data_IF_498852350806
#
_entry.id   IF_498852350806
#
_cell.length_a   1.000
_cell.length_b   1.000
_cell.length_c   1.000
_cell.angle_alpha   90.00
_cell.angle_beta   90.00
_cell.angle_gamma   90.00
#
_symmetry.space_group_name_H-M   'P 1'
#
loop_
_entity.id
_entity.type
_entity.pdbx_description
1 polymer ?
#
# COMPACT_ATOMS: atom_id res chain seq x y z
N UNK A 1 -7.54 -28.43 87.04
CA UNK A 1 -7.98 -29.59 86.31
C UNK A 1 -6.83 -29.66 85.15
N UNK A 2 -6.10 -30.95 84.44
CA UNK A 2 -6.04 -31.43 83.78
C UNK A 2 -6.70 -31.47 82.61
N UNK A 3 -6.29 -31.38 81.56
CA UNK A 3 -5.16 -31.58 80.59
C UNK A 3 -5.69 -31.44 78.96
N UNK A 4 -4.47 -30.97 77.89
CA UNK A 4 -4.25 -31.10 76.28
C UNK A 4 -4.82 -30.19 75.42
N UNK A 5 -4.03 -30.05 74.57
CA UNK A 5 -2.69 -30.55 73.93
C UNK A 5 -2.95 -29.87 72.48
N UNK A 6 -1.19 -29.97 72.42
CA UNK A 6 -0.63 -29.72 71.16
C UNK A 6 -0.26 -28.55 70.16
N UNK A 7 0.36 -28.22 69.09
CA UNK A 7 1.65 -28.79 69.18
C UNK A 7 2.49 -28.16 67.66
N UNK A 8 3.81 -27.03 68.31
CA UNK A 8 4.86 -26.74 66.91
C UNK A 8 4.32 -26.03 65.51
N UNK A 9 5.51 -25.77 65.41
CA UNK A 9 5.99 -24.60 64.12
C UNK A 9 5.76 -23.99 63.41
N UNK A 10 6.75 -22.85 63.54
CA UNK A 10 8.43 -22.37 63.03
C UNK A 10 8.07 -22.33 62.14
N UNK A 11 8.99 -21.32 61.52
CA UNK A 11 10.05 -20.80 60.61
C UNK A 11 8.79 -19.57 59.52
N UNK A 12 9.12 -18.10 60.27
CA UNK A 12 9.10 -16.77 59.37
C UNK A 12 9.80 -17.35 58.22
N UNK A 13 9.20 -17.12 56.45
CA UNK A 13 10.00 -17.13 55.59
C UNK A 13 8.99 -15.13 54.52
N UNK A 14 10.62 -14.69 54.30
CA UNK A 14 10.10 -13.36 54.64
C UNK A 14 9.75 -13.19 53.16
N UNK A 15 8.60 -12.36 52.92
CA UNK A 15 7.82 -11.83 51.30
C UNK A 15 8.68 -10.62 51.07
N UNK A 16 9.66 -11.18 49.96
CA UNK A 16 10.49 -10.32 49.10
C UNK A 16 8.92 -10.72 48.07
N UNK A 17 8.33 -9.60 47.63
CA UNK A 17 7.26 -9.43 46.94
C UNK A 17 7.85 -8.35 45.81
N UNK A 18 8.42 -9.38 45.13
CA UNK A 18 9.03 -9.05 43.29
C UNK A 18 7.89 -8.02 42.87
N UNK A 19 8.11 -6.86 42.40
CA UNK A 19 7.79 -6.08 41.45
C UNK A 19 7.69 -6.75 40.07
N UNK A 20 6.93 -7.84 40.12
CA UNK A 20 6.35 -8.12 38.37
C UNK A 20 5.65 -6.74 37.94
N UNK A 21 6.71 -6.31 37.14
CA UNK A 21 6.04 -5.46 35.92
C UNK A 21 5.70 -6.17 35.25
N UNK A 22 4.49 -6.60 34.77
CA UNK A 22 3.82 -6.81 33.66
C UNK A 22 4.06 -6.07 32.44
N UNK A 23 5.06 -6.37 31.50
CA UNK A 23 5.60 -5.35 30.60
C UNK A 23 3.93 -5.61 29.47
N UNK A 24 2.88 -5.16 29.62
CA UNK A 24 1.84 -5.27 28.85
C UNK A 24 2.51 -5.08 26.97
N UNK A 25 3.19 -5.65 26.43
CA UNK A 25 3.05 -6.07 25.29
C UNK A 25 2.30 -5.84 24.73
N UNK A 26 1.95 -4.48 23.84
CA UNK A 26 1.01 -4.35 23.25
C UNK A 26 1.36 -4.74 21.91
N UNK A 27 0.61 -6.45 21.94
CA UNK A 27 1.28 -6.52 20.21
C UNK A 27 -0.14 -5.72 19.44
N UNK A 28 0.50 -4.96 18.49
CA UNK A 28 -0.82 -4.34 17.32
C UNK A 28 -1.05 -5.48 16.73
N UNK A 29 -2.32 -5.85 17.52
CA UNK A 29 -2.67 -6.50 16.41
C UNK A 29 -3.52 -5.94 15.27
N UNK A 30 -2.78 -6.17 14.16
CA UNK A 30 -3.06 -5.71 12.78
C UNK A 30 -4.10 -6.08 12.46
N UNK A 31 -5.48 -5.86 12.86
CA UNK A 31 -6.53 -6.18 11.99
C UNK A 31 -6.61 -6.85 10.48
N UNK A 32 -6.24 -8.43 11.08
CA UNK A 32 -6.66 -8.46 9.56
C UNK A 32 -7.28 -7.24 8.18
N UNK A 33 -7.04 -6.84 7.69
CA UNK A 33 -8.18 -6.38 6.50
C UNK A 33 -8.77 -7.30 5.93
N UNK A 34 -9.77 -7.35 5.94
CA UNK A 34 -10.34 -8.55 4.59
C UNK A 34 -10.59 -7.89 3.50
N UNK A 35 -10.24 -6.52 2.95
CA UNK A 35 -10.08 -5.82 2.18
C UNK A 35 -8.47 -5.14 1.95
N UNK A 36 -8.13 -5.34 0.73
CA UNK A 36 -6.85 -5.20 -0.22
C UNK A 36 -7.09 -4.15 -0.22
N UNK A 37 -5.78 -3.27 0.22
CA UNK A 37 -5.74 -1.44 0.48
C UNK A 37 -4.60 -1.29 -0.79
N UNK A 38 -4.54 -1.34 -1.87
CA UNK A 38 -3.82 -1.00 -2.94
C UNK A 38 -4.23 0.41 -3.42
N UNK A 39 -3.21 0.80 -3.72
CA UNK A 39 -2.70 2.71 -3.98
C UNK A 39 -2.13 2.61 -5.14
N UNK A 40 -2.16 3.32 -6.20
CA UNK A 40 -1.07 4.24 -7.03
C UNK A 40 -0.74 5.21 -6.79
N UNK A 41 0.66 5.38 -6.71
CA UNK A 41 1.28 6.84 -6.58
C UNK A 41 2.06 7.10 -8.07
N UNK A 42 2.57 8.60 -8.09
CA UNK A 42 3.33 8.51 -9.37
C UNK A 42 4.54 9.63 -8.96
N UNK A 43 5.63 9.18 -9.00
CA UNK A 43 6.95 10.19 -8.77
C UNK A 43 8.14 10.41 -10.12
N UNK A 44 9.08 10.68 -9.79
CA UNK A 44 10.31 11.01 -10.70
C UNK A 44 9.79 11.38 -11.83
N UNK A 45 8.83 12.47 -11.91
CA UNK A 45 8.64 12.73 -13.24
C UNK A 45 9.12 13.95 -13.57
N UNK A 46 9.65 13.49 -15.38
CA UNK A 46 10.54 14.05 -16.06
C UNK A 46 9.78 14.74 -17.25
N UNK A 47 9.95 15.47 -18.05
CA UNK A 47 9.29 16.33 -19.08
C UNK A 47 10.15 15.90 -20.18
N UNK A 48 9.59 15.67 -21.56
CA UNK A 48 10.20 16.03 -23.00
C UNK A 48 9.15 16.33 -24.26
N UNK A 49 9.62 16.82 -25.17
CA UNK A 49 8.84 17.58 -26.40
C UNK A 49 9.80 15.88 -27.33
N UNK A 50 8.99 15.04 -27.56
CA UNK A 50 9.53 14.19 -28.48
C UNK A 50 8.67 14.11 -29.87
N UNK A 51 9.26 14.18 -30.86
CA UNK A 51 8.42 13.93 -32.17
C UNK A 51 7.08 14.78 -32.29
N UNK A 52 6.92 16.08 -31.57
CA UNK A 52 6.34 16.59 -31.53
C UNK A 52 4.87 16.64 -30.54
N UNK A 53 5.15 15.16 -29.54
CA UNK A 53 4.14 15.09 -28.59
C UNK A 53 4.68 15.60 -27.49
N UNK A 54 4.19 16.13 -26.66
CA UNK A 54 4.51 16.13 -24.94
C UNK A 54 4.22 14.70 -24.33
N UNK A 55 6.01 14.23 -24.08
CA UNK A 55 5.78 13.23 -23.12
C UNK A 55 6.38 12.99 -21.48
N UNK A 56 5.50 12.43 -21.04
CA UNK A 56 5.86 12.57 -19.48
C UNK A 56 6.27 11.34 -18.64
N UNK A 57 7.21 10.96 -18.34
CA UNK A 57 7.91 9.76 -17.63
C UNK A 57 8.01 10.44 -16.34
N UNK A 58 7.47 8.87 -15.68
CA UNK A 58 7.12 8.74 -14.27
C UNK A 58 7.36 7.40 -13.73
N UNK A 59 7.68 6.94 -12.58
CA UNK A 59 7.85 6.03 -11.73
C UNK A 59 6.54 5.66 -11.80
N UNK A 60 5.58 4.24 -11.52
CA UNK A 60 4.66 3.79 -10.91
C UNK A 60 4.89 3.50 -10.00
N UNK A 61 4.19 3.59 -8.88
CA UNK A 61 4.53 2.93 -7.49
C UNK A 61 3.11 2.66 -6.96
N UNK A 62 3.02 0.48 -7.03
CA UNK A 62 1.86 0.33 -6.75
C UNK A 62 2.50 0.02 -5.14
N UNK A 63 1.44 0.33 -4.05
CA UNK A 63 1.69 0.32 -2.93
C UNK A 63 0.22 -0.46 -2.08
N UNK A 64 0.42 -1.38 -1.75
CA UNK A 64 -0.62 -2.49 -0.77
C UNK A 64 -0.12 -2.33 0.77
N UNK A 65 -1.11 -1.61 1.04
CA UNK A 65 -0.97 -0.92 3.35
C UNK A 65 -2.14 -2.12 3.97
N UNK A 66 -2.89 -2.98 3.45
CA UNK A 66 -4.17 -3.78 4.01
C UNK A 66 -3.27 -5.29 4.34
N UNK A 67 -2.27 -5.56 3.82
CA UNK A 67 -1.72 -6.76 4.38
C UNK A 67 -2.27 -8.05 3.45
N UNK A 68 -2.74 -7.69 2.02
CA UNK A 68 -2.73 -8.96 1.45
C UNK A 68 -2.68 -8.60 -0.11
N UNK A 69 -1.68 -9.22 -0.44
CA UNK A 69 -0.69 -9.31 -1.56
C UNK A 69 -2.06 -9.21 -2.89
N UNK A 70 -1.45 -8.66 -3.57
CA UNK A 70 -2.43 -7.92 -5.61
C UNK A 70 -1.66 -8.52 -6.40
N UNK A 71 -2.36 -9.43 -7.57
CA UNK A 71 -2.04 -9.63 -9.19
C UNK A 71 -2.49 -8.47 -9.80
N UNK A 72 -2.13 -7.31 -10.62
CA UNK A 72 -2.56 -6.41 -11.44
C UNK A 72 -2.63 -7.48 -12.68
N UNK A 73 -3.41 -7.52 -13.76
CA UNK A 73 -3.66 -8.40 -15.17
C UNK A 73 -4.16 -7.31 -16.06
N UNK A 74 -4.77 -6.77 -15.96
CA UNK A 74 -4.59 -5.21 -16.81
C UNK A 74 -4.43 -3.84 -16.35
N UNK A 75 -4.26 -3.03 -17.65
CA UNK A 75 -3.66 -1.53 -17.28
C UNK A 75 -4.12 -1.00 -18.46
N UNK A 76 -4.76 0.30 -18.50
CA UNK A 76 -4.95 1.29 -19.28
C UNK A 76 -4.71 2.30 -19.30
N UNK A 77 -4.15 3.66 -19.97
CA UNK A 77 -3.97 4.67 -20.19
C UNK A 77 -5.14 5.45 -20.94
N UNK A 78 -5.40 6.36 -20.47
CA UNK A 78 -6.18 7.05 -21.58
C UNK A 78 -5.39 8.97 -21.57
N UNK A 79 -5.48 9.55 -22.85
CA UNK A 79 -4.86 10.64 -23.09
C UNK A 79 -5.86 11.67 -24.30
N UNK A 80 -5.36 13.06 -24.13
CA UNK A 80 -6.33 13.70 -25.07
C UNK A 80 -8.07 14.29 -24.52
N UNK A 81 -7.93 13.91 -23.17
CA UNK A 81 -9.32 13.91 -22.21
C UNK A 81 -9.71 12.60 -22.33
N UNK A 82 -9.27 11.65 -22.92
CA UNK A 82 -9.85 9.84 -22.46
C UNK A 82 -10.38 9.92 -23.97
N UNK A 83 -9.87 10.31 -25.06
CA UNK A 83 -10.12 9.98 -26.22
C UNK A 83 -9.38 8.92 -26.81
N UNK A 84 -7.72 8.98 -26.03
CA UNK A 84 -7.19 7.97 -27.21
C UNK A 84 -6.56 7.50 -25.96
N UNK A 85 -6.94 6.01 -26.06
CA UNK A 85 -6.92 4.85 -24.74
C UNK A 85 -5.85 3.87 -25.20
N UNK A 86 -5.28 3.27 -24.54
CA UNK A 86 -4.35 2.08 -25.06
C UNK A 86 -4.76 0.82 -23.59
N UNK A 87 -4.96 0.22 -23.82
CA UNK A 87 -4.87 -0.76 -22.71
C UNK A 87 -4.05 -2.43 -22.96
N UNK A 88 -3.46 -2.82 -21.95
CA UNK A 88 -3.01 -3.74 -22.00
C UNK A 88 -3.01 -5.23 -20.93
N UNK A 89 -2.72 -6.24 -21.55
CA UNK A 89 -2.62 -6.73 -20.49
C UNK A 89 -1.03 -7.00 -19.48
N UNK A 90 -1.11 -7.26 -18.29
CA UNK A 90 0.20 -6.79 -17.50
C UNK A 90 0.50 -7.81 -16.58
N UNK A 91 0.94 -8.87 -15.71
CA UNK A 91 1.40 -9.21 -14.67
C UNK A 91 2.02 -8.50 -13.71
N UNK A 92 1.51 -8.10 -12.68
CA UNK A 92 1.97 -6.87 -11.60
C UNK A 92 1.72 -7.72 -10.24
N UNK A 93 2.77 -8.00 -9.42
CA UNK A 93 2.98 -8.30 -8.22
C UNK A 93 3.03 -7.93 -7.29
N UNK A 94 2.22 -7.70 -6.53
CA UNK A 94 2.45 -6.33 -5.19
C UNK A 94 2.07 -7.52 -3.52
N UNK A 95 3.30 -7.66 -3.64
CA UNK A 95 2.97 -8.41 -2.01
C UNK A 95 2.55 -7.75 -1.07
N UNK A 96 2.14 -7.98 0.16
CA UNK A 96 1.57 -7.55 1.21
C UNK A 96 2.81 -7.37 2.00
N UNK A 97 1.35 -5.24 2.23
CA UNK A 97 2.14 -4.55 3.22
C UNK A 97 3.27 -3.76 2.32
N UNK A 98 3.86 -4.18 1.18
CA UNK A 98 4.82 -3.73 0.11
C UNK A 98 4.19 -3.01 -0.52
N UNK A 99 5.80 -2.24 -1.49
CA UNK A 99 5.47 -1.22 -2.62
C UNK A 99 6.10 -2.19 -3.64
N UNK A 100 5.72 -2.25 -4.76
CA UNK A 100 6.35 -2.57 -6.15
C UNK A 100 6.46 -1.11 -6.78
N UNK A 101 7.90 -0.64 -7.01
CA UNK A 101 8.02 0.57 -8.24
C UNK A 101 8.68 0.22 -9.70
N UNK A 102 7.77 0.70 -10.72
CA UNK A 102 8.06 0.09 -12.00
C UNK A 102 8.51 1.47 -12.52
N UNK A 103 9.50 1.94 -12.63
CA UNK A 103 10.87 2.84 -12.95
C UNK A 103 9.99 3.46 -14.74
N UNK A 104 10.29 4.50 -15.32
CA UNK A 104 10.44 5.49 -16.24
C UNK A 104 9.05 5.12 -17.18
N UNK A 105 8.25 4.78 -17.28
CA UNK A 105 6.93 5.11 -17.55
C UNK A 105 6.56 5.70 -18.19
N UNK A 106 6.34 6.22 -19.57
CA UNK A 106 5.94 7.22 -20.53
C UNK A 106 4.49 7.19 -21.00
N UNK A 107 4.24 8.57 -21.23
CA UNK A 107 3.18 8.86 -21.49
C UNK A 107 2.66 9.73 -22.59
N UNK A 108 2.33 10.07 -23.75
CA UNK A 108 2.37 10.89 -24.76
C UNK A 108 1.61 11.50 -25.03
N UNK A 109 1.09 12.83 -25.18
CA UNK A 109 -0.01 13.34 -25.87
C UNK A 109 0.25 14.34 -26.73
N UNK A 110 -0.43 15.08 -28.18
CA UNK A 110 -0.51 16.26 -28.63
C UNK A 110 -0.75 17.29 -28.30
N UNK A 111 -1.41 17.09 -26.69
CA UNK A 111 -2.33 18.38 -26.27
C UNK A 111 -1.29 19.10 -25.42
N UNK A 112 -1.20 20.40 -25.52
CA UNK A 112 -0.73 21.08 -24.35
C UNK A 112 -1.17 20.88 -22.99
N UNK A 113 -2.45 20.90 -22.95
CA UNK A 113 -3.10 21.01 -21.33
C UNK A 113 -3.98 19.47 -21.52
N UNK A 114 -3.83 18.17 -20.44
CA UNK A 114 -4.55 16.87 -20.88
C UNK A 114 -4.66 16.40 -19.20
N UNK A 115 -6.05 15.90 -19.23
CA UNK A 115 -6.44 14.57 -18.23
C UNK A 115 -5.90 13.76 -18.49
N UNK A 116 -4.63 13.24 -18.30
CA UNK A 116 -4.15 11.75 -18.48
C UNK A 116 -4.98 11.05 -17.35
N UNK A 117 -5.80 9.83 -17.94
CA UNK A 117 -6.04 8.59 -16.58
C UNK A 117 -4.89 7.32 -16.81
N UNK A 118 -4.63 6.88 -15.70
CA UNK A 118 -4.12 5.72 -15.24
C UNK A 118 -4.92 4.63 -14.61
N UNK A 119 -4.94 3.10 -15.17
CA UNK A 119 -6.22 2.40 -14.50
C UNK A 119 -5.74 1.23 -14.37
N UNK A 120 -5.53 0.45 -13.34
CA UNK A 120 -5.25 -1.22 -12.93
C UNK A 120 -6.44 -2.20 -12.83
N UNK A 121 -6.50 -3.24 -12.97
CA UNK A 121 -7.38 -4.14 -12.33
C UNK A 121 -6.64 -5.38 -12.40
N UNK A 122 -7.08 -6.32 -10.99
CA UNK A 122 -6.71 -6.74 -10.83
C UNK A 122 -7.18 -7.77 -9.77
N UNK A 123 -6.52 -8.95 -8.89
CA UNK A 123 -7.14 -9.54 -8.02
C UNK A 123 -6.34 -9.53 -6.97
N UNK A 124 -6.50 -9.56 -5.70
CA UNK A 124 -5.97 -9.59 -3.96
C UNK A 124 -5.91 -11.30 -3.53
N UNK A 125 -5.24 -11.54 -3.07
CA UNK A 125 -4.73 -12.91 -2.54
C UNK A 125 -5.89 -13.89 -2.51
N UNK A 126 -6.68 -12.99 -1.23
CA UNK A 126 -8.23 -13.13 -1.23
C UNK A 126 -9.08 -13.37 -2.08
N UNK A 127 -8.82 -13.27 -3.56
CA UNK A 127 -10.01 -13.19 -4.46
C UNK A 127 -10.87 -11.80 -4.60
N UNK A 128 -10.56 -10.53 -3.65
CA UNK A 128 -11.29 -9.50 -4.20
C UNK A 128 -11.04 -9.09 -5.50
N UNK A 129 -11.81 -8.68 -5.96
CA UNK A 129 -11.65 -8.19 -7.27
C UNK A 129 -10.47 -6.37 -7.04
N UNK A 130 -9.54 -5.79 -8.09
CA UNK A 130 -9.14 -4.83 -7.26
C UNK A 130 -9.17 -3.74 -8.31
N UNK A 131 -9.09 -2.74 -8.54
CA UNK A 131 -9.43 -1.16 -9.64
C UNK A 131 -8.62 -0.09 -8.63
N UNK A 132 -7.95 0.33 -9.73
CA UNK A 132 -7.35 1.81 -8.96
C UNK A 132 -7.10 2.29 -10.19
N UNK A 133 -6.93 3.82 -10.18
CA UNK A 133 -7.28 5.13 -10.73
C UNK A 133 -5.99 5.94 -10.23
N UNK A 134 -5.89 6.81 -11.05
CA UNK A 134 -5.12 8.19 -11.34
C UNK A 134 -5.44 8.89 -12.77
N UNK A 135 -5.87 9.91 -12.01
CA UNK A 135 -5.42 11.23 -12.67
C UNK A 135 -4.67 12.06 -12.82
N UNK A 136 -4.02 12.58 -14.05
CA UNK A 136 -2.87 13.45 -14.34
C UNK A 136 -2.70 14.38 -15.17
N UNK A 137 -3.26 15.77 -14.54
CA UNK A 137 -3.39 16.88 -15.16
C UNK A 137 -1.56 17.77 -15.19
N UNK A 138 -2.17 18.21 -17.10
CA UNK A 138 -0.51 18.30 -17.55
C UNK A 138 -0.91 19.68 -18.26
N UNK A 139 0.19 20.94 -18.06
CA UNK A 139 0.34 21.82 -18.98
C UNK A 139 1.49 22.03 -19.19
N UNK A 140 1.73 22.02 -20.40
CA UNK A 140 3.58 21.57 -20.87
C UNK A 140 4.23 21.18 -19.93
N UNK A 141 5.54 21.59 -19.22
CA UNK A 141 6.33 20.70 -19.01
C UNK A 141 5.29 20.24 -17.15
N UNK A 142 4.46 21.30 -16.97
CA UNK A 142 3.99 21.14 -15.51
C UNK A 142 2.86 19.84 -15.43
N UNK A 143 3.22 19.21 -13.99
CA UNK A 143 2.10 18.21 -13.83
C UNK A 143 1.73 18.48 -12.21
N UNK A 144 0.61 17.90 -12.43
CA UNK A 144 -0.20 17.32 -10.77
C UNK A 144 -1.35 16.38 -10.48
N UNK A 145 -0.67 15.38 -10.07
CA UNK A 145 -1.56 14.93 -9.97
C UNK A 145 -2.71 14.49 -8.71
N UNK A 146 -3.81 13.92 -9.01
CA UNK A 146 -5.31 14.06 -8.16
C UNK A 146 -5.38 12.77 -7.75
#
# INVERSE_FOLDING_TARGET
MITNSATRCCCAVAFLLLAACEDEETSRQQSLSTRSELKLDLSSFRFAVEKGRNTYYQNRNYIESGGIGVTLTRGKVCVENGKNCVESAVRYRVEAGKTLTQPNHKVATILNKDNITIEYWGTADNGEPVHIRRTVETSGAKVTVK
#
